data_IF_046204598850
#
_entry.id   IF_046204598850
#
_cell.length_a   1.000
_cell.length_b   1.000
_cell.length_c   1.000
_cell.angle_alpha   90.00
_cell.angle_beta   90.00
_cell.angle_gamma   90.00
#
_symmetry.space_group_name_H-M   'P 1'
#
loop_
_entity.id
_entity.type
_entity.pdbx_description
1 polymer ?
#
# COMPACT_ATOMS: atom_id res chain seq x y z
N UNK A 1 9.02 -12.29 -4.81
CA UNK A 1 9.22 -10.98 -4.83
C UNK A 1 8.77 -10.64 -6.22
N UNK A 2 7.91 -9.15 -6.51
CA UNK A 2 7.11 -9.44 -7.76
C UNK A 2 7.29 -8.05 -8.24
N UNK A 3 7.00 -7.52 -9.77
CA UNK A 3 7.13 -6.11 -9.96
C UNK A 3 6.13 -5.80 -9.56
N UNK A 4 5.84 -3.99 -9.65
CA UNK A 4 4.46 -3.33 -9.27
C UNK A 4 3.51 -4.08 -10.66
N UNK A 5 3.96 -4.23 -11.55
CA UNK A 5 3.37 -4.77 -12.92
C UNK A 5 2.63 -6.13 -12.73
N UNK A 6 3.60 -6.81 -11.83
CA UNK A 6 2.65 -8.26 -11.73
C UNK A 6 2.20 -8.18 -10.45
N UNK A 7 2.11 -7.59 -9.66
CA UNK A 7 1.77 -7.36 -8.34
C UNK A 7 -0.05 -7.54 -8.10
N UNK A 8 -0.83 -7.66 -9.24
CA UNK A 8 -1.94 -7.77 -8.95
C UNK A 8 -2.44 -9.33 -8.96
N UNK A 9 -1.08 -10.31 -9.87
CA UNK A 9 -1.32 -11.81 -9.88
C UNK A 9 -0.32 -12.22 -8.57
N UNK A 10 -0.25 -11.84 -7.94
CA UNK A 10 0.53 -12.01 -6.93
C UNK A 10 -0.37 -12.40 -5.49
N UNK A 11 -1.21 -11.28 -5.96
CA UNK A 11 -2.13 -10.97 -4.86
C UNK A 11 -3.16 -11.93 -4.92
N UNK A 12 -3.50 -12.27 -6.04
CA UNK A 12 -5.01 -13.68 -6.66
C UNK A 12 -3.64 -14.67 -5.83
N UNK A 13 -3.24 -14.96 -6.66
CA UNK A 13 -2.31 -16.21 -6.48
C UNK A 13 -2.70 -16.46 -4.64
N UNK A 14 -1.94 -15.19 -3.69
CA UNK A 14 -1.91 -15.71 -2.67
C UNK A 14 -2.94 -15.81 -1.89
N UNK A 15 -4.19 -14.96 -2.52
CA UNK A 15 -5.57 -15.21 -1.96
C UNK A 15 -5.79 -16.59 -2.04
N UNK A 16 -5.90 -16.96 -3.54
CA UNK A 16 -6.07 -18.63 -3.93
C UNK A 16 -5.33 -19.25 -2.89
N UNK A 17 -4.65 -19.68 -2.04
CA UNK A 17 -3.43 -20.59 -1.46
C UNK A 17 -4.54 -20.02 0.03
N UNK A 18 -5.02 -19.25 0.27
CA UNK A 18 -5.44 -19.22 1.63
C UNK A 18 -6.91 -20.31 2.35
N UNK A 19 -6.28 -20.61 3.50
CA UNK A 19 -7.71 -21.50 3.39
C UNK A 19 -8.77 -21.25 3.45
N UNK A 20 -9.76 -22.17 2.93
CA UNK A 20 -11.38 -21.92 2.97
C UNK A 20 -11.86 -21.37 3.84
N UNK A 21 -11.73 -21.74 5.62
CA UNK A 21 -11.58 -20.75 6.23
C UNK A 21 -11.85 -19.35 6.34
N UNK A 22 -10.15 -18.97 6.23
CA UNK A 22 -10.03 -17.50 6.46
C UNK A 22 -10.52 -16.94 4.89
N UNK A 23 -10.56 -17.20 3.99
CA UNK A 23 -11.86 -17.08 2.60
C UNK A 23 -13.21 -16.57 2.98
N UNK A 24 -13.57 -17.23 3.56
CA UNK A 24 -14.81 -17.17 4.08
C UNK A 24 -15.29 -15.87 5.39
N UNK A 25 -14.29 -15.56 5.84
CA UNK A 25 -14.16 -14.42 6.48
C UNK A 25 -13.88 -13.09 6.06
N UNK A 26 -13.27 -13.14 4.79
CA UNK A 26 -13.04 -11.80 4.07
C UNK A 26 -14.04 -11.05 3.03
N UNK A 27 -14.44 -9.82 3.50
CA UNK A 27 -15.39 -9.04 3.25
C UNK A 27 -14.63 -8.54 1.60
N UNK A 28 -15.65 -8.16 0.75
CA UNK A 28 -15.94 -7.95 -0.79
C UNK A 28 -15.38 -6.76 -0.42
N UNK A 29 -14.52 -6.52 -1.55
CA UNK A 29 -13.87 -5.04 -1.83
C UNK A 29 -13.81 -4.62 -3.41
N UNK A 30 -14.00 -3.78 -3.85
CA UNK A 30 -14.20 -3.28 -4.88
C UNK A 30 -13.31 -3.94 -6.35
N UNK A 31 -13.97 -4.48 -7.38
CA UNK A 31 -13.72 -4.87 -8.57
C UNK A 31 -12.13 -4.19 -8.93
N UNK A 32 -12.43 -2.86 -9.22
CA UNK A 32 -11.13 -2.16 -9.85
C UNK A 32 -11.28 -0.46 -9.12
N UNK A 33 -9.85 -0.21 -8.78
CA UNK A 33 -9.75 0.83 -8.24
C UNK A 33 -9.58 2.22 -9.08
N UNK A 34 -10.03 3.37 -8.77
CA UNK A 34 -9.28 4.69 -9.96
C UNK A 34 -8.59 4.96 -8.56
N UNK A 35 -7.44 4.66 -9.19
CA UNK A 35 -6.17 5.40 -8.39
C UNK A 35 -5.98 6.60 -8.37
N UNK A 36 -5.48 7.36 -9.61
CA UNK A 36 -5.03 8.36 -9.89
C UNK A 36 -3.82 7.77 -10.16
N UNK A 37 -3.11 9.09 -9.93
CA UNK A 37 -1.38 8.73 -9.93
C UNK A 37 -0.90 10.66 -9.54
N UNK A 38 -0.03 10.50 -8.49
CA UNK A 38 0.42 11.57 -7.27
C UNK A 38 2.32 11.65 -7.70
N UNK A 39 2.34 12.44 -8.31
CA UNK A 39 4.49 12.20 -8.41
C UNK A 39 5.01 12.89 -6.67
N UNK A 40 6.45 11.98 -6.39
CA UNK A 40 6.72 12.27 -5.25
C UNK A 40 7.02 14.11 -4.65
N UNK A 41 7.44 14.48 -6.25
CA UNK A 41 8.00 16.26 -5.48
C UNK A 41 6.25 17.26 -5.51
N UNK A 42 5.07 16.51 -5.93
CA UNK A 42 3.90 17.31 -5.92
C UNK A 42 3.56 17.20 -4.45
N UNK A 43 3.89 16.53 -3.95
CA UNK A 43 3.58 16.15 -2.17
C UNK A 43 3.94 17.11 -1.24
N UNK A 44 3.65 17.69 -0.36
CA UNK A 44 3.97 18.03 0.93
C UNK A 44 4.02 17.29 1.98
N UNK A 45 5.22 17.14 2.76
CA UNK A 45 5.21 16.47 3.65
C UNK A 45 5.14 16.32 5.53
N UNK A 46 4.78 15.53 6.35
CA UNK A 46 4.90 16.22 7.64
C UNK A 46 5.76 15.36 8.53
N UNK A 47 6.02 16.04 9.37
CA UNK A 47 6.78 15.13 11.00
C UNK A 47 8.54 15.04 10.49
N UNK A 48 9.57 14.77 11.15
CA UNK A 48 10.89 15.05 11.19
C UNK A 48 10.99 13.93 9.99
N UNK A 49 10.36 12.48 10.05
CA UNK A 49 10.86 11.06 9.23
C UNK A 49 10.61 11.98 7.99
N UNK A 50 11.43 12.05 6.74
CA UNK A 50 11.55 12.09 5.53
C UNK A 50 10.15 11.95 4.69
N UNK A 51 9.32 12.34 4.14
CA UNK A 51 8.02 11.43 3.32
C UNK A 51 7.35 10.78 4.13
N UNK A 52 7.26 11.10 5.44
CA UNK A 52 6.25 10.13 6.48
C UNK A 52 4.80 10.16 6.18
N UNK A 53 4.18 11.77 5.61
CA UNK A 53 2.64 12.00 5.47
C UNK A 53 2.54 12.89 4.84
N UNK A 54 1.55 12.66 4.06
CA UNK A 54 1.39 14.12 2.85
C UNK A 54 0.54 14.98 3.78
N UNK A 55 1.09 16.44 3.68
CA UNK A 55 0.01 17.53 4.27
C UNK A 55 -0.72 17.22 3.44
N UNK A 56 -0.71 17.87 1.92
CA UNK A 56 -1.70 17.97 0.62
C UNK A 56 -2.51 17.13 0.22
N UNK A 57 -2.57 15.75 0.33
CA UNK A 57 -2.98 14.72 -0.17
C UNK A 57 -4.48 14.84 -0.84
N UNK A 58 -5.41 16.02 -0.28
CA UNK A 58 -6.34 16.98 -0.39
C UNK A 58 -6.47 17.02 -2.16
N UNK A 59 -4.96 17.76 -2.42
CA UNK A 59 -5.17 18.32 -3.61
C UNK A 59 -5.17 17.70 -4.77
N UNK A 60 -5.15 16.19 -4.35
CA UNK A 60 -5.21 14.93 -5.62
C UNK A 60 -6.55 14.50 -5.30
N UNK A 61 -7.91 14.52 -6.07
CA UNK A 61 -8.79 14.56 -5.42
C UNK A 61 -8.98 12.24 -5.53
N UNK A 62 -8.33 11.91 -6.88
CA UNK A 62 -8.89 10.50 -7.33
C UNK A 62 -7.87 9.77 -6.51
N UNK A 63 -6.45 10.26 -5.93
CA UNK A 63 -5.67 10.03 -4.92
C UNK A 63 -6.11 10.07 -3.87
N UNK A 64 -6.32 10.68 -3.34
CA UNK A 64 -7.39 10.73 -1.97
C UNK A 64 -8.55 10.18 -1.53
N UNK A 65 -9.11 10.14 -2.62
CA UNK A 65 -10.41 8.69 -2.85
C UNK A 65 -9.75 7.44 -2.61
N UNK A 66 -9.10 7.36 -3.55
CA UNK A 66 -9.17 5.65 -3.07
C UNK A 66 -8.49 4.73 -2.13
N UNK A 67 -9.63 5.11 -1.10
CA UNK A 67 -9.28 4.46 0.09
C UNK A 67 -10.14 3.60 0.37
N UNK A 68 -9.69 2.31 0.44
CA UNK A 68 -10.28 0.73 0.17
C UNK A 68 -11.15 0.70 1.25
N UNK A 69 -12.56 -0.17 1.55
CA UNK A 69 -13.47 -0.57 2.03
C UNK A 69 -14.18 -1.59 1.73
N UNK A 70 -15.24 -1.79 2.65
CA UNK A 70 -16.24 -2.93 2.58
C UNK A 70 -17.09 -2.41 0.74
N UNK A 71 -16.76 -3.50 0.14
CA UNK A 71 -17.66 -2.67 -1.01
C UNK A 71 -18.42 -3.92 -1.65
N UNK A 72 -19.81 -4.19 -1.18
CA UNK A 72 -20.89 -5.39 -1.84
C UNK A 72 -21.17 -5.78 -3.09
N UNK A 73 -20.88 -4.96 -3.84
CA UNK A 73 -21.24 -4.98 -5.12
C UNK A 73 -19.31 -5.72 -6.08
N UNK A 74 -18.17 -5.62 -4.87
CA UNK A 74 -17.50 -6.24 -5.53
C UNK A 74 -17.08 -7.88 -5.00
N UNK A 75 -15.63 -8.35 -4.58
CA UNK A 75 -14.92 -9.26 -4.78
C UNK A 75 -14.67 -9.85 -3.53
N UNK A 76 -14.73 -10.79 -2.40
CA UNK A 76 -13.67 -11.38 -1.59
C UNK A 76 -12.78 -11.29 -2.44
N UNK A 77 -11.17 -10.34 -1.67
CA UNK A 77 -10.26 -10.61 -2.54
C UNK A 77 -8.92 -9.94 -1.73
N UNK A 78 -7.37 -10.43 -2.01
CA UNK A 78 -6.67 -9.63 -1.13
C UNK A 78 -6.61 -8.14 -2.49
N UNK A 79 -5.67 -7.13 -1.79
CA UNK A 79 -5.60 -6.05 -2.24
C UNK A 79 -3.83 -5.51 -1.41
N UNK A 80 -3.89 -4.22 -2.46
CA UNK A 80 -2.79 -3.45 -2.27
C UNK A 80 -3.46 -2.40 -1.65
N UNK A 81 -2.53 -1.84 -0.73
CA UNK A 81 -3.24 -0.56 0.04
C UNK A 81 -2.60 0.76 -1.21
N UNK A 82 -3.04 1.63 -0.75
CA UNK A 82 -3.26 2.72 -1.73
C UNK A 82 -2.64 3.77 -1.31
N UNK A 83 -1.97 5.29 -1.73
CA UNK A 83 -1.33 6.05 -0.70
C UNK A 83 -1.91 6.27 0.06
N UNK A 84 -3.40 6.82 0.06
CA UNK A 84 -4.60 7.08 1.35
C UNK A 84 -4.95 6.19 2.11
N UNK A 85 -5.00 5.03 1.77
CA UNK A 85 -4.92 3.85 2.93
C UNK A 85 -3.55 3.92 4.12
N UNK A 86 -2.49 3.77 3.29
CA UNK A 86 -1.39 4.40 3.89
C UNK A 86 -1.41 5.92 4.78
N UNK A 87 -1.87 6.99 4.40
CA UNK A 87 -2.13 8.07 4.91
C UNK A 87 -3.21 7.63 5.95
N UNK A 88 -4.44 7.02 6.10
CA UNK A 88 -5.64 6.60 7.05
C UNK A 88 -4.77 6.17 8.31
N UNK A 89 -3.67 5.17 7.92
CA UNK A 89 -3.43 3.65 8.56
C UNK A 89 -2.48 4.61 9.47
N UNK A 90 -2.09 5.31 9.15
CA UNK A 90 -0.89 5.85 10.16
C UNK A 90 -0.82 7.27 11.04
N UNK A 91 -0.72 6.96 12.41
CA UNK A 91 -0.48 7.93 13.25
C UNK A 91 -0.74 6.96 14.25
N UNK A 92 -0.52 7.84 15.67
CA UNK A 92 -0.97 7.61 17.38
C UNK A 92 -2.24 6.89 17.03
N UNK A 93 -1.90 5.42 17.73
CA UNK A 93 -3.48 4.56 17.91
C UNK A 93 -3.71 3.93 16.53
N UNK A 94 -3.33 4.62 15.50
CA UNK A 94 -3.31 3.63 13.76
C UNK A 94 -2.63 2.01 13.79
N UNK A 95 -3.31 1.23 12.44
CA UNK A 95 -2.04 0.50 12.24
C UNK A 95 -0.36 0.41 12.26
N UNK A 96 0.11 1.70 11.85
CA UNK A 96 0.74 2.11 11.65
C UNK A 96 1.61 3.41 12.58
N UNK A 97 1.71 3.58 13.65
CA UNK A 97 1.81 4.57 14.86
C UNK A 97 3.05 5.22 14.43
N UNK A 98 4.05 4.99 13.15
CA UNK A 98 5.31 5.75 13.24
C UNK A 98 5.93 4.63 12.45
N UNK A 99 6.94 5.62 11.60
CA UNK A 99 7.73 5.04 10.48
C UNK A 99 8.02 3.48 10.26
N UNK A 100 8.74 3.09 11.43
CA UNK A 100 9.14 1.62 11.71
C UNK A 100 8.38 0.80 11.30
N UNK A 101 7.04 1.03 12.08
CA UNK A 101 5.68 0.26 12.05
C UNK A 101 5.05 -0.28 10.16
N UNK A 102 5.78 0.77 9.79
CA UNK A 102 5.15 0.19 8.22
C UNK A 102 6.39 -0.14 7.29
N UNK A 103 7.55 -0.96 7.97
CA UNK A 103 8.44 -1.41 7.49
C UNK A 103 7.98 -2.95 7.53
N UNK A 104 8.33 -3.61 6.60
CA UNK A 104 7.57 -5.09 6.09
C UNK A 104 7.79 -5.90 6.92
N UNK A 105 7.61 -7.42 6.70
CA UNK A 105 8.75 -8.36 7.73
C UNK A 105 9.74 -8.53 6.66
N UNK A 106 11.18 -9.21 8.26
CA UNK A 106 12.33 -9.50 7.17
C UNK A 106 13.00 -7.77 6.77
N UNK A 107 12.67 -6.70 7.23
CA UNK A 107 12.98 -5.59 7.18
C UNK A 107 13.23 -5.74 5.13
N UNK A 108 11.61 -5.57 5.00
CA UNK A 108 11.09 -5.44 3.35
C UNK A 108 10.55 -4.37 3.17
N UNK A 109 10.97 -3.82 1.66
CA UNK A 109 10.03 -2.71 1.20
C UNK A 109 8.71 -3.50 0.66
N UNK A 110 7.78 -2.55 0.34
CA UNK A 110 6.49 -2.96 -0.30
C UNK A 110 6.41 -2.24 -0.80
N UNK A 111 5.15 -2.60 -2.39
CA UNK A 111 4.63 -1.99 -3.09
C UNK A 111 2.78 -0.96 -2.76
N UNK A 112 2.62 0.20 -2.85
CA UNK A 112 1.42 0.57 -3.08
C UNK A 112 0.49 0.21 -4.66
N UNK A 113 -0.54 -0.08 -4.14
CA UNK A 113 -1.56 0.44 -5.90
C UNK A 113 -1.22 1.50 -6.55
N UNK A 114 -0.76 2.39 -5.93
CA UNK A 114 -1.09 4.16 -5.70
C UNK A 114 0.35 4.16 -7.13
N UNK A 115 0.08 4.61 -8.33
CA UNK A 115 1.28 5.30 -9.17
C UNK A 115 1.73 6.97 -8.53
N UNK A 116 3.04 6.52 -8.88
CA UNK A 116 3.51 8.46 -9.42
C UNK A 116 3.51 8.97 -10.03
N UNK A 117 4.33 8.48 -11.27
CA UNK A 117 4.13 8.87 -12.43
C UNK A 117 4.53 7.96 -13.79
N UNK A 118 4.06 7.54 -15.09
CA UNK A 118 4.44 7.04 -15.95
C UNK A 118 5.65 6.15 -15.20
N UNK A 119 5.69 4.63 -15.36
CA UNK A 119 6.80 3.99 -15.16
C UNK A 119 7.23 3.63 -13.55
N UNK A 120 6.61 4.66 -12.84
CA UNK A 120 7.33 4.65 -11.26
C UNK A 120 5.64 4.40 -10.63
N UNK A 121 5.86 3.62 -9.29
CA UNK A 121 5.40 3.73 -8.38
C UNK A 121 5.10 3.97 -6.77
N UNK A 122 4.16 4.00 -6.32
CA UNK A 122 4.87 4.27 -4.72
C UNK A 122 4.98 2.48 -3.71
N UNK A 123 6.31 2.86 -2.96
CA UNK A 123 6.50 2.15 -2.46
C UNK A 123 7.21 2.52 -0.32
N UNK A 124 6.73 1.33 0.24
CA UNK A 124 7.21 2.24 1.73
C UNK A 124 8.34 1.48 1.59
N UNK A 125 9.60 1.99 2.02
CA UNK A 125 10.87 1.83 2.15
C UNK A 125 11.22 0.94 3.39
N UNK A 126 12.33 0.42 3.16
CA UNK A 126 12.76 -0.75 4.45
C UNK A 126 14.14 0.15 4.88
N UNK A 127 14.60 -0.51 5.93
CA UNK A 127 15.39 0.51 6.90
C UNK A 127 16.50 0.65 6.36
N UNK A 128 17.49 -0.53 4.62
CA UNK A 128 18.42 -0.05 4.51
C UNK A 128 18.91 1.29 3.42
N UNK A 129 17.83 2.12 2.91
CA UNK A 129 17.62 3.19 2.63
C UNK A 129 18.49 4.58 3.27
N UNK A 130 18.76 4.24 4.56
CA UNK A 130 19.09 5.48 5.16
C UNK A 130 17.99 5.24 7.01
N UNK A 131 18.47 6.02 7.71
CA UNK A 131 17.59 6.00 9.05
C UNK A 131 16.91 7.02 8.60
N UNK A 132 16.97 8.05 7.92
CA UNK A 132 15.43 9.65 7.62
C UNK A 132 14.58 8.65 6.73
N UNK A 133 14.83 7.57 6.28
CA UNK A 133 13.90 6.94 5.28
C UNK A 133 13.26 5.81 5.15
N UNK A 134 13.67 5.03 6.50
CA UNK A 134 13.21 3.64 6.81
C UNK A 134 11.41 3.90 7.06
N UNK A 135 10.57 3.68 6.12
CA UNK A 135 9.22 3.29 6.59
C UNK A 135 8.61 4.84 5.44
N UNK A 136 9.61 5.43 5.33
CA UNK A 136 8.88 6.17 4.12
C UNK A 136 8.27 5.98 2.96
N UNK A 137 7.30 7.11 2.42
CA UNK A 137 6.57 7.25 1.53
C UNK A 137 7.96 7.41 0.00
N UNK A 138 7.92 6.78 -0.81
CA UNK A 138 8.72 7.16 -2.27
C UNK A 138 7.80 6.57 -3.20
N UNK A 139 7.89 7.45 -4.45
CA UNK A 139 7.66 7.56 -5.45
C UNK A 139 8.33 7.45 -6.79
N UNK A 140 9.85 7.42 -6.31
CA UNK A 140 10.57 6.90 -7.44
C UNK A 140 11.10 5.51 -7.64
N UNK A 141 10.36 4.30 -6.94
CA UNK A 141 10.88 3.54 -7.45
C UNK A 141 9.76 2.50 -9.13
N UNK A 142 11.07 2.00 -9.86
CA UNK A 142 10.53 1.78 -11.31
C UNK A 142 9.50 0.72 -10.84
N UNK A 143 8.17 0.79 -11.31
CA UNK A 143 7.08 -0.32 -11.44
C UNK A 143 7.31 -1.39 -12.26
N UNK A 144 8.73 -1.76 -12.99
CA UNK A 144 9.19 -2.90 -13.93
C UNK A 144 10.75 -3.56 -12.55
N UNK A 145 10.59 -2.85 -11.20
CA UNK A 145 11.85 -3.62 -10.53
C UNK A 145 10.83 -4.77 -9.56
N UNK A 146 12.02 -5.49 -9.84
CA UNK A 146 11.54 -6.98 -8.66
C UNK A 146 13.14 -7.10 -8.00
N UNK A 147 13.30 -7.45 -6.94
CA UNK A 147 14.61 -7.95 -6.06
C UNK A 147 13.70 -8.52 -5.04
N UNK A 148 14.87 -9.07 -4.19
CA UNK A 148 14.16 -10.02 -2.93
C UNK A 148 14.42 -9.32 -1.49
N UNK A 149 14.59 -8.46 -1.75
CA UNK A 149 14.12 -7.36 -0.63
C UNK A 149 13.02 -6.62 -0.60
N UNK A 150 12.04 -6.51 -1.26
CA UNK A 150 10.70 -6.34 -0.88
C UNK A 150 9.90 -6.93 -1.94
N UNK A 151 8.22 -6.21 -2.35
CA UNK A 151 7.43 -7.19 -3.02
C UNK A 151 6.01 -6.50 -2.67
N UNK A 152 5.15 -7.93 -2.64
CA UNK A 152 3.56 -7.27 -2.71
C UNK A 152 3.45 -7.90 -1.08
N UNK A 153 2.77 -6.77 -0.74
CA UNK A 153 2.02 -6.92 0.92
C UNK A 153 0.59 -7.10 0.37
N UNK A 154 0.02 -8.27 0.15
CA UNK A 154 -1.45 -8.44 0.39
C UNK A 154 -2.01 -7.55 1.99
N UNK A 155 -3.27 -7.07 1.72
CA UNK A 155 -3.88 -7.01 2.93
C UNK A 155 -5.54 -7.39 2.15
N UNK A 156 -6.03 -7.76 3.77
CA UNK A 156 -7.78 -7.80 3.50
C UNK A 156 -8.59 -6.95 4.46
N UNK A 157 -9.66 -7.32 4.11
CA UNK A 157 -10.81 -6.76 5.61
C UNK A 157 -11.33 -7.83 6.02
N UNK A 158 -11.31 -8.31 7.24
CA UNK A 158 -11.82 -9.30 7.90
C UNK A 158 -12.88 -9.14 8.18
N UNK A 159 -14.08 -9.93 8.46
CA UNK A 159 -15.35 -9.63 9.66
C UNK A 159 -15.38 -10.70 10.21
N UNK A 160 -14.45 -10.43 11.57
CA UNK A 160 -14.41 -11.32 12.65
C UNK A 160 -15.62 -11.95 13.31
N UNK A 161 -16.74 -11.68 13.20
CA UNK A 161 -17.73 -12.32 13.77
C UNK A 161 -18.78 -13.38 12.97
N UNK A 162 -18.28 -14.49 13.38
CA UNK A 162 -18.53 -15.99 12.71
C UNK A 162 -19.79 -16.49 14.48
#
# INVERSE_FOLDING_TARGET
NVSWNDQEAELVSWYDALHADVRTMVQPVSDNFDTGAVRHGDLTWTGSTQAWLPSNLTDFPLVAADVTDVDTSGAPRAFALSLADVARLSGSGQAFPNPAGRIGANNSWWWLRTRALVGHSWVILHRGHGQDLSGALNGGHTSQGANTGGGSRPALIINQSN
#
